data_IF_361724872139
#
_entry.id   IF_361724872139
#
_cell.length_a   1.000
_cell.length_b   1.000
_cell.length_c   1.000
_cell.angle_alpha   90.00
_cell.angle_beta   90.00
_cell.angle_gamma   90.00
#
_symmetry.space_group_name_H-M   'P 1'
#
loop_
_entity.id
_entity.type
_entity.pdbx_description
1 polymer ?
#
# COMPACT_ATOMS: atom_id res chain seq x y z
N UNK A 1 14.16 -3.10 8.59
CA UNK A 1 13.64 -4.06 7.33
C UNK A 1 12.92 -5.42 7.27
N UNK A 2 13.56 -6.14 8.52
CA UNK A 2 13.25 -7.34 8.90
C UNK A 2 11.89 -7.11 10.04
N UNK A 3 12.12 -6.39 10.98
CA UNK A 3 10.55 -6.15 11.93
C UNK A 3 9.65 -5.98 10.83
N UNK A 4 9.57 -5.19 9.63
CA UNK A 4 8.37 -5.01 9.19
C UNK A 4 8.04 -6.01 8.36
N UNK A 5 8.66 -7.13 7.93
CA UNK A 5 8.76 -7.99 7.19
C UNK A 5 8.02 -9.30 8.26
N UNK A 6 8.57 -9.17 9.86
CA UNK A 6 7.85 -9.94 10.65
C UNK A 6 6.50 -9.69 10.83
N UNK A 7 6.21 -8.13 10.92
CA UNK A 7 5.24 -8.06 11.41
C UNK A 7 4.31 -8.07 10.03
N UNK A 8 4.13 -8.23 9.17
CA UNK A 8 3.91 -8.30 7.60
C UNK A 8 2.78 -10.35 7.83
N UNK A 9 4.13 -10.95 8.11
CA UNK A 9 4.17 -12.15 8.18
C UNK A 9 3.06 -12.85 9.35
N UNK A 10 3.04 -11.69 10.82
CA UNK A 10 2.54 -12.08 11.59
C UNK A 10 0.89 -11.65 11.52
N UNK A 11 0.93 -11.23 11.00
CA UNK A 11 -1.20 -10.46 10.49
C UNK A 11 -1.21 -11.50 9.19
N UNK A 12 -0.24 -11.82 8.40
CA UNK A 12 -0.94 -12.93 7.76
C UNK A 12 -0.85 -14.03 7.78
N UNK A 13 -0.62 -14.74 8.83
CA UNK A 13 0.01 -15.90 9.29
C UNK A 13 1.10 -16.54 8.53
N UNK A 14 1.98 -15.71 8.40
CA UNK A 14 3.27 -16.52 7.65
C UNK A 14 4.43 -17.07 8.06
N UNK A 15 4.32 -18.39 8.74
CA UNK A 15 5.43 -18.67 9.53
C UNK A 15 7.05 -18.89 9.16
N UNK A 16 6.99 -18.56 7.77
CA UNK A 16 8.12 -18.68 7.05
C UNK A 16 9.10 -17.18 7.30
N UNK A 17 8.31 -16.18 7.99
CA UNK A 17 9.02 -14.87 7.88
C UNK A 17 9.01 -14.51 9.37
N UNK A 18 8.15 -15.27 10.56
CA UNK A 18 8.02 -15.33 11.85
C UNK A 18 8.99 -16.09 12.38
N UNK A 19 9.57 -16.13 13.67
CA UNK A 19 10.50 -16.66 13.95
C UNK A 19 10.08 -17.39 15.40
N UNK A 20 10.22 -18.05 15.70
CA UNK A 20 9.28 -19.21 16.98
C UNK A 20 8.00 -19.78 16.31
N UNK A 21 7.14 -20.04 17.72
CA UNK A 21 5.63 -20.45 17.11
C UNK A 21 4.89 -19.02 17.68
N UNK A 22 4.49 -18.52 16.15
CA UNK A 22 3.87 -16.71 16.62
C UNK A 22 2.26 -17.59 15.84
N UNK A 23 1.50 -17.15 16.47
CA UNK A 23 -0.30 -17.65 16.15
C UNK A 23 -0.83 -15.99 15.45
N UNK A 24 -0.63 -16.03 14.49
CA UNK A 24 -1.37 -15.13 12.99
C UNK A 24 -2.84 -14.18 14.00
N UNK A 25 -2.10 -12.72 14.20
CA UNK A 25 -2.76 -11.43 14.48
C UNK A 25 -2.99 -10.53 13.52
N UNK A 26 -4.80 -10.74 13.12
CA UNK A 26 -4.75 -9.44 12.20
C UNK A 26 -4.98 -8.23 12.69
N UNK A 27 -5.19 -8.11 14.11
CA UNK A 27 -5.88 -6.71 15.32
C UNK A 27 -4.10 -6.86 15.85
N UNK A 28 -3.19 -7.25 14.83
CA UNK A 28 -1.92 -6.66 15.91
C UNK A 28 -1.71 -4.60 15.78
N UNK A 29 -1.09 -4.10 16.44
CA UNK A 29 -0.76 -2.80 16.31
C UNK A 29 0.55 -2.81 16.29
N UNK A 30 1.56 -1.63 15.49
CA UNK A 30 2.57 -1.46 15.24
C UNK A 30 2.86 0.18 15.21
N UNK A 31 3.90 0.68 15.77
CA UNK A 31 4.28 2.25 15.62
C UNK A 31 6.01 2.16 15.18
N UNK A 32 5.90 3.10 14.29
CA UNK A 32 7.30 3.01 13.64
C UNK A 32 8.27 4.07 14.73
N UNK A 33 9.43 3.80 14.89
CA UNK A 33 10.45 4.45 15.71
C UNK A 33 11.34 4.94 14.72
N UNK A 34 11.51 4.65 13.76
CA UNK A 34 12.42 5.63 12.37
C UNK A 34 12.07 4.88 11.31
N UNK A 35 12.40 5.88 10.27
CA UNK A 35 12.26 5.43 8.82
C UNK A 35 12.61 4.03 8.41
N UNK A 36 12.47 3.20 7.12
CA UNK A 36 12.52 2.01 7.18
C UNK A 36 12.91 2.07 5.59
N UNK A 37 14.10 1.86 5.36
CA UNK A 37 14.58 1.20 3.86
C UNK A 37 14.77 -0.18 3.31
N UNK A 38 13.53 -0.67 2.51
CA UNK A 38 13.71 -1.95 1.95
C UNK A 38 14.21 -1.71 0.90
N UNK A 39 14.39 -1.58 -0.05
CA UNK A 39 14.85 -1.33 -1.28
C UNK A 39 15.84 0.16 -1.53
N UNK A 40 16.64 0.33 -2.37
CA UNK A 40 16.88 1.78 -3.16
C UNK A 40 16.85 1.99 -4.45
N UNK A 41 16.56 3.25 -4.61
CA UNK A 41 16.90 3.41 -6.19
C UNK A 41 14.94 2.05 -7.30
N UNK A 42 14.13 2.09 -6.00
CA UNK A 42 13.00 0.86 -7.10
C UNK A 42 12.52 1.92 -8.20
N UNK A 43 12.11 3.24 -7.91
CA UNK A 43 12.26 3.67 -9.82
C UNK A 43 13.59 4.70 -10.02
N UNK A 44 13.01 4.80 -11.04
CA UNK A 44 14.29 5.98 -11.79
C UNK A 44 13.68 7.50 -11.42
N UNK A 45 14.85 8.35 -12.15
CA UNK A 45 14.73 9.27 -12.09
C UNK A 45 12.63 10.20 -12.75
N UNK A 46 12.30 9.00 -13.56
CA UNK A 46 10.77 9.55 -14.43
C UNK A 46 9.96 9.58 -13.62
N UNK A 47 10.50 8.65 -12.30
CA UNK A 47 9.11 7.78 -11.88
C UNK A 47 8.71 6.51 -12.26
N UNK A 48 10.00 6.06 -13.37
CA UNK A 48 9.34 4.43 -13.83
C UNK A 48 10.30 3.20 -12.83
N UNK A 49 9.46 1.97 -12.72
CA UNK A 49 10.45 1.08 -12.39
C UNK A 49 11.76 0.99 -13.14
N UNK A 50 12.87 1.25 -12.00
CA UNK A 50 14.22 0.59 -12.22
C UNK A 50 14.13 -0.22 -13.58
N UNK A 51 15.48 -0.64 -14.66
CA UNK A 51 15.54 -1.49 -15.37
C UNK A 51 16.05 -2.94 -14.75
N UNK A 52 16.96 -2.54 -13.66
CA UNK A 52 17.27 -3.97 -12.66
C UNK A 52 16.57 -3.99 -11.33
N UNK A 53 15.98 -5.01 -11.51
CA UNK A 53 15.36 -5.45 -10.42
C UNK A 53 15.90 -6.91 -9.40
N UNK A 54 16.79 -7.15 -9.88
CA UNK A 54 17.05 -8.38 -9.42
C UNK A 54 17.51 -9.21 -8.55
N UNK A 55 17.99 -7.36 -7.39
CA UNK A 55 18.61 -7.75 -6.10
C UNK A 55 16.91 -7.09 -5.30
N UNK A 56 16.28 -6.58 -5.78
CA UNK A 56 15.14 -6.43 -4.80
C UNK A 56 14.31 -7.27 -3.96
N UNK A 57 14.54 -6.87 -2.64
CA UNK A 57 13.21 -8.03 -1.95
C UNK A 57 11.72 -7.53 -2.35
N UNK A 58 11.18 -8.45 -2.88
CA UNK A 58 9.80 -8.21 -2.54
C UNK A 58 8.98 -8.23 -1.54
N UNK A 59 7.72 -7.19 -1.46
CA UNK A 59 6.98 -6.88 -0.52
C UNK A 59 5.95 -7.88 -0.80
N UNK A 60 5.38 -8.22 0.26
CA UNK A 60 4.23 -8.93 0.91
C UNK A 60 3.30 -7.59 1.75
N UNK A 61 1.89 -7.97 1.17
CA UNK A 61 1.01 -6.47 1.81
C UNK A 61 0.81 -6.85 2.91
N UNK A 62 0.35 -6.16 4.20
CA UNK A 62 0.14 -6.86 5.33
C UNK A 62 -1.91 -6.57 5.35
N UNK A 63 -2.28 -8.02 5.32
CA UNK A 63 -3.61 -8.11 5.52
C UNK A 63 -3.35 -8.51 3.69
N UNK A 64 -2.65 -9.70 3.28
CA UNK A 64 -2.74 -9.67 1.57
C UNK A 64 -3.98 -10.37 0.84
N UNK A 65 -4.93 -10.97 1.64
CA UNK A 65 -6.54 -11.32 1.19
C UNK A 65 -7.61 -10.88 2.52
N UNK A 66 -8.57 -11.77 1.63
CA UNK A 66 -9.73 -11.74 2.29
C UNK A 66 -9.81 -12.52 4.05
N UNK A 67 -9.03 -13.29 4.11
CA UNK A 67 -8.96 -14.08 5.41
C UNK A 67 -8.08 -13.52 6.65
N UNK A 68 -7.10 -12.35 5.46
CA UNK A 68 -5.72 -12.45 6.61
C UNK A 68 -6.47 -10.31 6.82
N UNK A 69 -7.57 -9.93 6.63
CA UNK A 69 -7.28 -8.27 6.58
C UNK A 69 -7.26 -8.08 7.92
N UNK A 70 -6.73 -6.75 7.99
CA UNK A 70 -6.08 -6.13 8.51
C UNK A 70 -7.12 -5.18 9.59
N UNK A 71 -7.44 -5.46 10.54
CA UNK A 71 -8.04 -4.62 12.15
C UNK A 71 -7.29 -3.92 12.92
N UNK A 72 -6.13 -3.55 13.24
CA UNK A 72 -5.03 -3.01 13.70
C UNK A 72 -5.18 -1.61 13.95
N UNK A 73 -4.19 -1.13 14.58
CA UNK A 73 -3.92 0.34 14.48
C UNK A 73 -2.52 0.04 14.07
N UNK A 74 -1.84 0.79 12.70
CA UNK A 74 -0.49 1.00 12.57
C UNK A 74 -0.18 2.67 12.29
N UNK A 75 0.74 3.02 12.89
CA UNK A 75 0.68 4.52 13.17
C UNK A 75 2.61 4.61 13.12
N UNK A 76 2.52 5.14 11.48
CA UNK A 76 4.20 5.75 11.14
C UNK A 76 4.29 6.73 12.01
N UNK A 77 3.80 7.03 12.87
CA UNK A 77 4.52 7.95 13.77
C UNK A 77 5.15 9.45 12.99
N UNK A 78 4.99 9.67 11.67
CA UNK A 78 5.75 11.04 10.95
C UNK A 78 6.90 10.13 10.12
N UNK A 79 7.35 8.72 10.08
CA UNK A 79 8.09 8.57 9.59
C UNK A 79 8.21 7.95 7.82
N UNK A 80 8.72 7.58 7.49
CA UNK A 80 8.80 6.97 5.96
C UNK A 80 8.94 5.02 5.56
N UNK A 81 8.22 4.56 4.92
CA UNK A 81 9.12 3.42 4.14
C UNK A 81 9.43 3.92 3.08
N UNK A 82 10.71 3.21 2.44
CA UNK A 82 11.02 3.35 1.01
C UNK A 82 11.33 2.13 0.35
N UNK A 83 10.98 2.13 -0.46
CA UNK A 83 11.51 1.03 -1.41
C UNK A 83 10.44 -0.04 -1.45
N UNK A 84 9.40 0.14 -1.18
CA UNK A 84 9.22 -1.19 -1.53
C UNK A 84 8.75 -2.01 -2.93
N UNK A 85 8.45 -3.05 -2.88
CA UNK A 85 8.62 -3.39 -4.91
C UNK A 85 7.87 -4.83 -4.47
N UNK A 86 6.40 -4.70 -5.51
CA UNK A 86 5.69 -6.09 -5.71
C UNK A 86 5.58 -5.67 -7.59
N UNK A 87 5.23 -6.88 -7.98
CA UNK A 87 4.99 -6.62 -9.29
C UNK A 87 4.55 -8.53 -9.75
N UNK A 88 3.44 -8.76 -9.57
CA UNK A 88 2.43 -9.63 -10.21
C UNK A 88 1.29 -9.32 -10.37
N UNK A 89 0.98 -9.63 -12.06
CA UNK A 89 -0.43 -9.16 -12.85
C UNK A 89 -1.51 -10.05 -12.35
N UNK A 90 -0.98 -11.11 -11.52
CA UNK A 90 -2.11 -11.83 -11.09
C UNK A 90 -2.39 -11.76 -9.40
N UNK A 91 -1.95 -11.23 -8.76
CA UNK A 91 -2.33 -11.00 -7.02
C UNK A 91 -3.57 -9.84 -7.28
N UNK A 92 -3.99 -9.88 -5.91
CA UNK A 92 -5.34 -9.32 -5.94
C UNK A 92 -4.37 -8.44 -4.43
N UNK A 93 -5.02 -7.30 -4.12
CA UNK A 93 -5.22 -6.57 -2.98
C UNK A 93 -3.15 -6.52 -2.78
N UNK A 94 -2.94 -5.31 -3.69
CA UNK A 94 -1.94 -4.73 -3.46
C UNK A 94 -1.28 -3.66 -2.92
N UNK A 95 -0.28 -3.38 -1.89
CA UNK A 95 0.20 -1.82 -1.38
C UNK A 95 0.85 -2.00 0.09
N UNK A 96 0.72 -1.39 0.16
CA UNK A 96 1.79 -1.73 2.08
C UNK A 96 0.57 -2.57 2.49
N UNK A 97 -0.48 -1.77 2.52
CA UNK A 97 -1.88 -3.33 3.27
C UNK A 97 -2.34 -3.88 1.65
N UNK A 98 -2.84 -4.73 1.96
CA UNK A 98 -3.45 -5.51 1.04
C UNK A 98 -5.19 -5.46 0.93
N UNK A 99 -5.64 -5.70 1.96
CA UNK A 99 -7.10 -5.56 3.06
C UNK A 99 -7.11 -5.04 4.09
N UNK A 100 -7.27 -3.94 4.64
CA UNK A 100 -7.90 -3.13 5.77
C UNK A 100 -9.45 -3.47 5.95
N UNK A 101 -9.73 -4.23 7.59
CA UNK A 101 -11.61 -4.04 7.98
C UNK A 101 -11.40 -3.89 9.17
N UNK A 102 -12.06 -2.46 9.08
CA UNK A 102 -12.25 -1.89 10.42
C UNK A 102 -11.06 -1.73 11.19
N UNK A 103 -9.60 -1.62 10.34
CA UNK A 103 -8.24 -1.16 11.09
C UNK A 103 -8.28 0.08 10.54
N UNK A 104 -6.75 0.85 11.30
CA UNK A 104 -6.76 2.18 11.43
C UNK A 104 -5.03 2.31 10.79
N UNK A 105 -4.93 3.17 9.74
CA UNK A 105 -3.70 3.28 9.42
C UNK A 105 -3.33 5.34 9.41
N UNK A 106 -2.13 5.21 9.91
CA UNK A 106 -1.88 7.02 9.89
C UNK A 106 -0.75 7.25 10.31
N UNK A 107 -0.23 8.82 9.83
CA UNK A 107 0.83 9.15 9.70
C UNK A 107 1.96 8.18 9.66
N UNK A 108 1.84 7.77 8.00
CA UNK A 108 3.15 6.90 7.50
C UNK A 108 3.28 7.77 5.69
N UNK A 109 4.24 7.70 5.77
CA UNK A 109 5.07 8.24 4.47
C UNK A 109 5.53 6.80 3.69
N UNK A 110 4.97 6.21 2.15
CA UNK A 110 5.89 5.40 1.35
C UNK A 110 6.14 6.27 0.27
N UNK A 111 7.52 6.15 0.01
CA UNK A 111 8.80 7.13 -0.74
C UNK A 111 9.05 5.79 -1.93
N UNK A 112 9.69 6.15 -3.18
CA UNK A 112 10.49 5.05 -4.01
C UNK A 112 9.85 3.71 -4.23
N UNK A 113 8.23 3.67 -4.56
CA UNK A 113 7.81 2.17 -4.31
C UNK A 113 7.37 1.73 -5.66
N UNK A 114 6.84 0.86 -5.85
CA UNK A 114 6.46 0.77 -6.79
C UNK A 114 5.43 -0.82 -6.99
N UNK A 115 4.32 -0.69 -7.43
CA UNK A 115 3.03 -1.80 -6.59
C UNK A 115 2.23 -2.29 -8.13
N UNK A 116 2.65 -3.71 -8.97
CA UNK A 116 1.85 -4.14 -9.56
C UNK A 116 1.03 -5.04 -9.03
N UNK A 117 -0.52 -5.23 -9.72
CA UNK A 117 -1.02 -6.12 -9.50
C UNK A 117 -2.32 -6.70 -10.08
N UNK A 118 -3.06 -7.52 -9.42
CA UNK A 118 -4.09 -7.76 -10.78
C UNK A 118 -5.35 -6.73 -10.41
N UNK A 119 -5.68 -6.73 -9.27
CA UNK A 119 -7.34 -5.68 -9.04
C UNK A 119 -6.65 -5.53 -7.61
N UNK A 120 -7.41 -4.40 -7.36
CA UNK A 120 -7.56 -3.48 -5.77
C UNK A 120 -6.10 -3.23 -5.33
N UNK A 121 -4.92 -2.77 -6.15
CA UNK A 121 -3.93 -2.15 -6.31
C UNK A 121 -3.87 -0.81 -5.79
N UNK A 122 -3.13 -0.24 -4.50
CA UNK A 122 -2.90 1.33 -4.01
C UNK A 122 -1.57 0.76 -3.42
N UNK A 123 -1.32 2.65 -3.66
CA UNK A 123 0.08 2.73 -2.89
C UNK A 123 -0.08 2.46 -1.10
N UNK A 124 -1.13 2.62 -0.60
CA UNK A 124 -1.11 2.40 0.43
C UNK A 124 -2.19 1.31 1.06
N UNK A 125 -3.24 1.31 0.22
CA UNK A 125 -4.01 0.02 0.10
C UNK A 125 -4.77 -0.32 -1.03
N UNK A 126 -4.43 -2.22 -1.12
CA UNK A 126 -5.60 -2.99 -2.21
C UNK A 126 -7.44 -2.22 -1.65
N UNK A 127 -7.51 -2.77 -0.31
CA UNK A 127 -9.32 -2.68 0.05
C UNK A 127 -9.12 -1.98 1.00
N UNK A 128 -9.86 -0.97 1.14
CA UNK A 128 -9.74 -0.29 2.24
C UNK A 128 -11.03 0.07 3.24
N UNK A 129 -11.54 -1.17 3.83
CA UNK A 129 -12.75 -0.99 4.78
C UNK A 129 -12.17 -0.61 6.22
N UNK A 130 -11.43 0.12 6.97
CA UNK A 130 -11.30 1.25 7.15
C UNK A 130 -11.02 2.43 7.23
N UNK A 131 -9.86 3.16 8.35
CA UNK A 131 -9.54 4.36 8.34
C UNK A 131 -8.19 4.59 7.93
N UNK A 132 -7.46 5.58 6.89
CA UNK A 132 -6.56 5.93 6.47
C UNK A 132 -6.58 7.06 6.86
N UNK A 133 -5.21 7.96 7.28
CA UNK A 133 -5.25 9.45 7.50
C UNK A 133 -4.49 9.54 8.05
N UNK A 134 -3.64 10.82 7.12
CA UNK A 134 -2.47 11.78 7.25
C UNK A 134 -1.15 10.94 6.81
N UNK A 135 -1.09 10.41 5.26
CA UNK A 135 -0.61 9.65 4.69
C UNK A 135 -0.30 10.13 3.59
N UNK A 136 0.95 9.64 3.16
CA UNK A 136 0.91 9.82 1.77
C UNK A 136 1.86 8.21 0.95
N UNK A 137 1.67 8.81 -0.27
CA UNK A 137 2.51 8.13 -1.12
C UNK A 137 3.12 8.78 -2.35
N UNK A 138 4.37 8.46 -2.65
CA UNK A 138 5.40 8.49 -3.74
C UNK A 138 5.85 7.65 -4.55
N UNK A 139 5.51 7.32 -5.46
CA UNK A 139 5.52 5.70 -6.22
C UNK A 139 4.95 5.81 -7.51
N UNK A 140 4.73 4.76 -8.00
CA UNK A 140 4.40 4.26 -9.21
C UNK A 140 3.11 2.55 -9.05
N UNK A 141 1.91 3.06 -9.49
CA UNK A 141 0.96 1.82 -9.49
C UNK A 141 0.14 1.30 -10.62
N UNK A 142 0.41 0.20 -10.61
CA UNK A 142 0.07 -0.44 -11.97
C UNK A 142 -0.93 -1.57 -11.62
N UNK A 143 -2.04 -1.89 -12.50
CA UNK A 143 -2.94 -3.11 -12.58
C UNK A 143 -3.86 -3.13 -13.52
N UNK A 144 -5.16 -4.05 -13.48
CA UNK A 144 -5.95 -4.02 -14.48
C UNK A 144 -7.26 -3.34 -13.94
N UNK A 145 -7.78 -3.67 -12.57
CA UNK A 145 -9.14 -3.10 -12.18
C UNK A 145 -8.79 -2.57 -10.72
N UNK A 146 -9.48 -1.44 -10.74
CA UNK A 146 -9.33 -0.78 -9.25
C UNK A 146 -8.17 -0.43 -8.75
N UNK A 147 -7.09 0.30 -9.77
CA UNK A 147 -6.37 0.63 -9.73
C UNK A 147 -6.09 2.32 -9.14
N UNK A 148 -5.49 2.39 -7.92
CA UNK A 148 -5.42 3.76 -7.39
C UNK A 148 -4.29 4.16 -6.63
N UNK A 149 -3.48 5.81 -6.66
CA UNK A 149 -2.54 6.40 -6.11
C UNK A 149 -2.44 6.01 -4.78
N UNK A 150 -3.64 6.07 -3.79
CA UNK A 150 -3.27 6.42 -2.81
C UNK A 150 -4.23 4.71 -2.80
N UNK A 151 -5.53 4.08 -3.07
CA UNK A 151 -6.55 3.25 -2.51
C UNK A 151 -6.90 2.34 -3.98
N UNK A 152 -6.89 0.71 -4.25
CA UNK A 152 -7.59 0.45 -5.43
C UNK A 152 -8.53 0.37 -5.62
N UNK A 153 -9.49 -0.16 -3.85
CA UNK A 153 -10.90 -0.51 -3.97
C UNK A 153 -10.88 0.86 -2.16
N UNK A 154 -12.15 1.19 -2.07
CA UNK A 154 -12.88 1.71 -0.71
C UNK A 154 -14.35 1.15 -0.74
N UNK A 155 -14.49 0.58 0.20
CA UNK A 155 -15.99 -0.20 0.73
C UNK A 155 -16.14 0.03 2.14
N UNK A 156 -17.33 1.13 2.03
CA UNK A 156 -17.27 1.78 3.83
C UNK A 156 -16.54 1.90 4.22
N UNK A 157 -15.15 2.73 3.98
CA UNK A 157 -14.08 2.89 4.45
C UNK A 157 -14.04 4.36 4.59
N UNK A 158 -12.12 5.22 5.34
CA UNK A 158 -12.31 6.40 5.29
C UNK A 158 -11.35 6.71 4.67
N UNK A 159 -10.81 7.86 3.73
CA UNK A 159 -9.40 8.45 3.30
C UNK A 159 -9.29 9.80 3.66
N UNK A 160 -8.44 10.61 4.87
CA UNK A 160 -8.31 11.81 4.86
C UNK A 160 -6.94 12.20 5.02
N UNK A 161 -6.93 13.78 4.51
CA UNK A 161 -5.55 14.48 4.70
C UNK A 161 -4.24 13.44 4.09
N UNK A 162 -4.63 13.05 3.39
CA UNK A 162 -3.49 12.08 2.62
C UNK A 162 -3.10 12.80 1.09
N UNK A 163 -2.21 12.27 0.33
CA UNK A 163 -1.96 12.85 -0.71
C UNK A 163 -0.87 11.66 -1.50
N UNK A 164 -1.22 11.76 -3.12
CA UNK A 164 -0.27 10.88 -3.80
C UNK A 164 0.25 11.95 -4.29
N UNK A 165 1.53 11.24 -4.85
CA UNK A 165 2.99 11.56 -6.24
C UNK A 165 2.83 11.06 -7.05
N UNK A 166 3.11 10.73 -8.23
CA UNK A 166 3.52 9.32 -9.44
C UNK A 166 2.55 9.20 -9.88
N UNK A 167 2.63 8.00 -10.61
CA UNK A 167 2.18 7.52 -11.59
C UNK A 167 1.37 6.28 -11.09
N UNK A 168 -0.31 6.24 -12.29
CA UNK A 168 -1.36 5.65 -11.93
C UNK A 168 -1.51 4.86 -13.72
N UNK A 169 -1.31 3.38 -13.32
CA UNK A 169 -1.85 2.87 -14.43
C UNK A 169 -2.93 1.60 -14.33
N UNK A 170 -4.00 1.90 -15.36
CA UNK A 170 -4.91 0.47 -15.37
C UNK A 170 -5.90 0.68 -16.57
N UNK A 171 -6.22 -0.95 -16.44
CA UNK A 171 -7.01 -0.72 -17.87
C UNK A 171 -8.51 -0.47 -17.42
N UNK A 172 -9.33 -0.57 -16.63
CA UNK A 172 -10.48 0.09 -16.10
C UNK A 172 -10.69 0.58 -14.47
N UNK A 173 -11.59 1.56 -13.69
CA UNK A 173 -11.42 2.01 -12.82
C UNK A 173 -10.26 2.31 -12.18
N UNK A 174 -9.68 3.61 -13.07
CA UNK A 174 -8.03 3.81 -12.66
C UNK A 174 -8.82 5.34 -12.31
N UNK A 175 -7.93 6.19 -10.69
CA UNK A 175 -8.32 7.08 -10.22
C UNK A 175 -6.94 7.55 -9.11
N UNK A 176 -6.38 9.00 -9.48
CA UNK A 176 -5.19 9.42 -8.96
C UNK A 176 -4.98 9.17 -7.38
N UNK A 177 -6.37 9.12 -6.68
CA UNK A 177 -6.41 8.70 -5.35
C UNK A 177 -6.93 7.26 -5.08
N UNK A 178 -8.63 6.87 -5.58
CA UNK A 178 -8.63 5.67 -5.38
C UNK A 178 -9.36 5.27 -6.68
N UNK A 179 -9.68 4.18 -7.13
CA UNK A 179 -9.53 3.44 -8.14
C UNK A 179 -11.13 3.29 -8.33
N UNK A 180 -11.84 2.44 -7.06
CA UNK A 180 -12.82 2.54 -6.90
C UNK A 180 -13.81 2.90 -5.69
N UNK A 181 -14.84 3.63 -5.43
CA UNK A 181 -15.49 3.92 -4.23
C UNK A 181 -16.91 3.48 -4.39
N UNK A 182 -17.60 2.78 -3.14
CA UNK A 182 -19.00 2.33 -2.51
C UNK A 182 -19.06 2.99 -1.17
N UNK A 183 -19.75 3.35 -1.02
CA UNK A 183 -19.76 3.99 0.63
C UNK A 183 -19.10 4.56 1.30
N UNK A 184 -18.00 4.80 0.99
CA UNK A 184 -17.32 5.15 1.31
C UNK A 184 -16.36 6.72 1.61
N UNK A 185 -15.65 7.57 2.34
CA UNK A 185 -15.23 9.14 2.38
C UNK A 185 -14.01 9.43 2.01
N UNK A 186 -13.73 10.36 1.19
CA UNK A 186 -12.43 10.96 0.85
C UNK A 186 -12.34 12.47 1.16
N UNK A 187 -11.63 12.76 2.12
CA UNK A 187 -11.85 14.23 2.87
C UNK A 187 -10.35 14.70 3.02
N UNK A 188 -10.35 16.10 2.52
CA UNK A 188 -8.92 16.82 2.30
C UNK A 188 -7.84 16.22 1.58
N UNK A 189 -8.14 14.68 0.29
CA UNK A 189 -6.70 14.48 -0.33
C UNK A 189 -6.37 14.90 -1.58
N UNK A 190 -5.09 14.56 -1.65
CA UNK A 190 -4.85 15.65 -3.10
C UNK A 190 -3.90 15.02 -3.97
N UNK A 191 -3.58 14.87 -5.37
CA UNK A 191 -2.67 14.62 -5.85
C UNK A 191 -1.92 15.58 -6.59
N UNK A 192 -0.86 15.10 -7.36
CA UNK A 192 -0.07 16.16 -8.08
C UNK A 192 -0.30 16.15 -9.68
N UNK A 193 -1.19 16.50 -10.41
CA UNK A 193 -2.36 16.67 -11.54
C UNK A 193 -1.01 16.47 -12.46
N UNK A 194 0.03 17.16 -12.33
CA UNK A 194 1.00 17.93 -13.25
C UNK A 194 2.14 16.16 -14.03
N UNK A 195 2.16 15.38 -12.86
CA UNK A 195 2.52 14.01 -13.54
C UNK A 195 2.02 12.75 -12.99
N UNK A 196 0.73 13.00 -13.02
CA UNK A 196 -0.55 11.97 -13.33
C UNK A 196 -0.70 11.87 -14.89
N UNK A 197 -0.70 10.32 -15.10
CA UNK A 197 -0.87 9.80 -15.98
C UNK A 197 -1.39 9.02 -16.59
N UNK A 198 -3.17 8.78 -15.66
CA UNK A 198 -4.23 8.24 -15.50
C UNK A 198 -5.03 8.84 -16.30
N UNK A 199 -5.95 8.04 -16.52
CA UNK A 199 -7.43 8.31 -17.00
C UNK A 199 -8.54 8.70 -15.87
N UNK A 200 -8.76 10.49 -14.97
CA UNK A 200 -9.55 10.73 -14.45
C UNK A 200 -10.74 9.95 -14.41
#
# INVERSE_FOLDING_TARGET
KEELYWFAGLVNGDASVCTGNVTQNTAACAKLTASITVNTGVLDASGNLAGDVSGFSSWTSIGNNYNNRYSGTFDGNGYTISGLYFNSSNTYNVGLFGYISGGTIKNVGIVDSYFNGREDVGGLCGNNQGTISDCYFFGSVSGNNFVGGLCGEMCNGSLSSCYFVGTVSGSSNTGAVCGYIDRATITNCFFNSDIFSGVA
#
